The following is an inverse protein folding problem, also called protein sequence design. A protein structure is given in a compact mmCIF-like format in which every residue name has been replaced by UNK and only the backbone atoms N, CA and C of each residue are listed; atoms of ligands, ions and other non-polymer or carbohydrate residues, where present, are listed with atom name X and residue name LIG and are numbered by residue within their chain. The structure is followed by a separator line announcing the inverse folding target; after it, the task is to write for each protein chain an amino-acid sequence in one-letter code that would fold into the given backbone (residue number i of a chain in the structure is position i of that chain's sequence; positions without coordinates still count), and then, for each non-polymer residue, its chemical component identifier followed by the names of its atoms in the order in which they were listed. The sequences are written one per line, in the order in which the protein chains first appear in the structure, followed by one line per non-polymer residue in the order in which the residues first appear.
data_IF_847862098768
#
_entry.id   IF_847862098768
#
_cell.length_a   1.000
_cell.length_b   1.000
_cell.length_c   1.000
_cell.angle_alpha   90.00
_cell.angle_beta   90.00
_cell.angle_gamma   90.00
#
_symmetry.space_group_name_H-M   'P 1'
#
loop_
_entity.id
_entity.type
_entity.pdbx_description
1 polymer ?
#
# COMPACT_ATOMS: atom_id res chain seq x y z
N UNK A 1 38.37 -0.31 -18.06
CA UNK A 1 37.12 -1.19 -17.70
C UNK A 1 36.30 0.28 -17.64
N UNK A 2 35.69 0.47 -18.96
CA UNK A 2 34.30 1.70 -18.92
C UNK A 2 32.56 1.01 -18.65
N UNK A 3 32.39 1.31 -17.01
CA UNK A 3 31.15 1.33 -16.68
C UNK A 3 30.24 1.80 -17.65
N UNK A 4 29.50 0.80 -18.36
CA UNK A 4 28.61 1.50 -19.09
C UNK A 4 26.82 2.30 -18.30
N UNK A 5 26.81 3.09 -18.41
CA UNK A 5 25.40 3.88 -17.73
C UNK A 5 24.42 2.69 -17.77
N UNK A 6 23.97 2.28 -16.64
CA UNK A 6 23.04 1.70 -16.16
C UNK A 6 21.63 1.82 -17.21
N UNK A 7 21.19 1.51 -18.14
CA UNK A 7 20.06 2.43 -18.50
C UNK A 7 18.69 2.59 -17.89
N UNK A 8 18.26 3.44 -17.79
CA UNK A 8 17.44 4.14 -16.46
C UNK A 8 16.01 2.84 -16.54
N UNK A 9 15.52 2.27 -16.19
CA UNK A 9 14.73 1.16 -16.29
C UNK A 9 13.49 1.73 -16.32
N UNK A 10 11.86 1.54 -17.48
CA UNK A 10 11.18 2.29 -17.31
C UNK A 10 10.25 1.80 -16.10
N UNK A 11 9.58 2.33 -15.39
CA UNK A 11 8.94 2.46 -14.29
C UNK A 11 7.51 2.04 -14.67
N UNK A 12 6.65 0.69 -14.18
CA UNK A 12 5.20 0.00 -14.55
C UNK A 12 5.10 -0.55 -12.93
N UNK A 13 3.80 -0.73 -13.32
CA UNK A 13 2.56 -1.34 -11.87
C UNK A 13 1.62 -1.97 -12.99
N UNK A 14 0.95 -3.18 -11.66
CA UNK A 14 0.19 -3.94 -12.23
C UNK A 14 0.02 -4.75 -10.80
N UNK A 15 -0.85 -5.45 -10.73
CA UNK A 15 -1.84 -6.21 -9.49
C UNK A 15 -1.98 -7.60 -10.15
N UNK A 16 -2.23 -8.44 -9.35
CA UNK A 16 -2.81 -9.61 -9.17
C UNK A 16 -4.04 -9.63 -8.79
N UNK A 17 -5.16 -9.03 -9.59
CA UNK A 17 -6.53 -9.15 -9.33
C UNK A 17 -7.01 -10.30 -9.17
N UNK A 18 -7.77 -10.57 -8.15
CA UNK A 18 -7.61 -11.59 -7.38
C UNK A 18 -9.60 -11.84 -6.68
N UNK A 19 -10.31 -13.03 -6.90
CA UNK A 19 -11.60 -13.00 -6.35
C UNK A 19 -11.93 -14.52 -5.56
N UNK A 20 -12.57 -14.39 -4.48
CA UNK A 20 -13.16 -15.74 -4.06
C UNK A 20 -14.01 -16.27 -4.53
N UNK A 21 -14.56 -16.86 -5.32
CA UNK A 21 -15.48 -17.80 -5.75
C UNK A 21 -15.88 -19.59 -5.09
N UNK A 22 -16.71 -19.23 -4.15
CA UNK A 22 -17.55 -20.80 -3.49
C UNK A 22 -16.59 -21.10 -3.04
N UNK A 23 -15.70 -21.97 -3.44
CA UNK A 23 -14.70 -22.47 -2.60
C UNK A 23 -13.27 -22.82 -3.22
N UNK A 24 -13.28 -21.59 -4.36
CA UNK A 24 -12.11 -21.49 -5.01
C UNK A 24 -11.40 -20.32 -5.21
N UNK A 25 -9.95 -19.86 -5.38
CA UNK A 25 -9.32 -18.68 -5.54
C UNK A 25 -9.13 -18.69 -6.87
N UNK A 26 -9.06 -17.17 -7.40
CA UNK A 26 -9.54 -17.16 -8.81
C UNK A 26 -8.79 -15.94 -9.00
N UNK A 27 -8.05 -16.10 -10.08
CA UNK A 27 -6.74 -14.75 -10.35
C UNK A 27 -7.38 -14.47 -11.89
N UNK A 28 -7.24 -12.77 -12.28
CA UNK A 28 -7.56 -12.71 -13.35
C UNK A 28 -6.27 -12.00 -14.34
N UNK A 29 -6.18 -13.00 -15.42
CA UNK A 29 -5.33 -12.48 -16.79
C UNK A 29 -6.18 -12.12 -17.66
N UNK A 30 -5.35 -10.91 -18.32
CA UNK A 30 -5.59 -10.48 -19.63
C UNK A 30 -4.52 -11.18 -20.42
N UNK A 31 -5.31 -10.86 -21.53
CA UNK A 31 -5.06 -11.11 -23.40
C UNK A 31 -4.74 -9.81 -24.26
N UNK A 32 -3.48 -9.87 -24.45
CA UNK A 32 -3.14 -8.52 -25.31
C UNK A 32 -3.07 -9.13 -26.56
N UNK A 33 -3.55 -8.54 -27.45
CA UNK A 33 -4.12 -9.08 -29.48
C UNK A 33 -2.61 -8.84 -30.04
N UNK A 34 -2.57 -7.52 -29.29
CA UNK A 34 -1.08 -7.28 -30.55
C UNK A 34 0.35 -8.22 -30.48
N UNK A 35 0.62 -8.92 -28.84
CA UNK A 35 1.58 -9.41 -28.59
C UNK A 35 0.83 -11.33 -28.75
N UNK A 36 -0.54 -11.59 -28.83
CA UNK A 36 -1.09 -12.83 -28.40
C UNK A 36 -0.37 -13.58 -27.44
N UNK A 37 -0.60 -13.23 -26.51
CA UNK A 37 -0.22 -13.56 -25.20
C UNK A 37 -0.67 -13.03 -23.50
N UNK A 38 -0.95 -13.65 -22.81
CA UNK A 38 -1.77 -13.67 -21.58
C UNK A 38 -0.85 -13.44 -20.39
N UNK A 39 -0.90 -12.66 -19.66
CA UNK A 39 -0.29 -11.23 -18.56
C UNK A 39 -1.10 -11.52 -17.29
N UNK A 40 -0.06 -10.71 -16.41
CA UNK A 40 -0.93 -10.28 -15.24
C UNK A 40 -0.99 -9.03 -16.06
N UNK A 41 -2.61 -7.92 -15.46
CA UNK A 41 -2.59 -6.36 -15.78
C UNK A 41 -1.82 -5.60 -15.15
N UNK A 42 -1.11 -4.99 -16.09
CA UNK A 42 0.07 -3.56 -15.64
C UNK A 42 0.65 -2.80 -16.81
N UNK A 43 1.27 -1.39 -16.13
CA UNK A 43 1.12 -0.25 -17.67
C UNK A 43 2.08 0.07 -16.85
N UNK A 44 2.26 1.52 -17.73
CA UNK A 44 3.50 2.62 -17.15
C UNK A 44 3.07 3.56 -15.88
N UNK A 45 3.68 3.96 -15.32
CA UNK A 45 3.18 5.10 -14.64
C UNK A 45 2.99 6.18 -15.77
N UNK A 46 1.93 7.44 -14.61
CA UNK A 46 2.03 8.42 -15.39
C UNK A 46 3.22 9.13 -14.55
N UNK A 47 3.73 10.89 -15.38
CA UNK A 47 4.37 11.80 -14.48
C UNK A 47 3.93 11.81 -12.87
N UNK A 48 4.99 11.69 -12.04
CA UNK A 48 4.86 11.96 -10.83
C UNK A 48 3.59 10.78 -9.86
N UNK A 49 3.36 10.03 -10.59
CA UNK A 49 2.03 8.78 -10.44
C UNK A 49 2.86 8.20 -9.13
N UNK A 50 1.96 7.75 -7.80
CA UNK A 50 2.86 6.59 -7.21
C UNK A 50 2.88 5.50 -8.07
N UNK A 51 3.78 4.49 -7.66
CA UNK A 51 3.27 3.26 -8.47
C UNK A 51 2.59 2.46 -7.70
N UNK A 52 1.73 2.74 -6.73
CA UNK A 52 0.68 1.78 -6.10
C UNK A 52 -0.84 2.41 -6.86
N UNK A 53 -0.69 3.54 -7.16
CA UNK A 53 -1.99 4.21 -8.15
C UNK A 53 -1.89 4.13 -9.44
N UNK A 54 -1.13 3.57 -9.58
CA UNK A 54 -0.46 3.27 -11.53
C UNK A 54 -1.17 2.12 -11.32
N UNK A 55 -0.64 0.95 -10.47
CA UNK A 55 -1.38 -0.21 -10.59
C UNK A 55 -2.61 -0.79 -10.38
N UNK A 56 -3.22 0.49 -9.26
CA UNK A 56 -4.74 0.49 -9.10
C UNK A 56 -5.54 0.98 -10.68
N UNK A 57 -4.89 1.99 -11.15
CA UNK A 57 -5.41 2.43 -12.57
C UNK A 57 -5.17 1.86 -13.75
N UNK A 58 -4.17 1.04 -13.74
CA UNK A 58 -3.79 0.07 -15.34
C UNK A 58 -4.48 -1.32 -14.54
N UNK A 59 -4.76 -2.12 -13.45
CA UNK A 59 -5.90 -2.93 -13.00
C UNK A 59 -7.22 -2.56 -13.75
N UNK A 60 -7.56 -1.70 -13.44
CA UNK A 60 -8.71 -1.08 -13.69
C UNK A 60 -9.43 -0.39 -15.27
N UNK A 61 -7.85 0.10 -15.97
CA UNK A 61 -8.19 0.29 -17.33
C UNK A 61 -8.47 -0.76 -18.30
N UNK A 62 -7.18 -2.15 -18.21
CA UNK A 62 -7.15 -3.36 -18.30
C UNK A 62 -8.37 -4.56 -18.27
N UNK A 63 -8.68 -4.37 -17.02
CA UNK A 63 -10.01 -5.55 -16.66
C UNK A 63 -11.41 -4.65 -16.76
N UNK A 64 -11.47 -3.42 -16.04
CA UNK A 64 -12.48 -2.82 -16.01
C UNK A 64 -13.24 -3.13 -14.31
N UNK A 65 -12.17 -3.30 -13.96
CA UNK A 65 -12.48 -3.88 -12.48
C UNK A 65 -12.41 -2.67 -11.18
N UNK A 66 -13.09 -3.17 -10.33
CA UNK A 66 -12.95 -2.25 -9.11
C UNK A 66 -12.19 -2.34 -7.97
N UNK A 67 -11.06 -2.26 -7.25
CA UNK A 67 -10.42 -3.57 -6.89
C UNK A 67 -9.80 -2.77 -5.49
N UNK A 68 -9.43 -3.32 -4.69
CA UNK A 68 -8.98 -3.47 -3.32
C UNK A 68 -7.86 -3.95 -3.18
N UNK A 69 -6.68 -2.58 -2.87
CA UNK A 69 -5.26 -3.11 -2.13
C UNK A 69 -4.86 -4.12 -1.31
N UNK A 70 -4.37 -5.09 -1.01
CA UNK A 70 -3.81 -5.27 0.14
C UNK A 70 -2.35 -5.16 0.26
N UNK A 71 -1.57 -6.15 0.03
CA UNK A 71 0.52 -6.33 0.28
C UNK A 71 0.72 -5.99 -1.43
N UNK A 72 2.33 -5.29 -1.08
CA UNK A 72 2.87 -5.70 -2.49
C UNK A 72 3.43 -6.76 -2.43
N UNK A 73 3.54 -7.59 -3.48
CA UNK A 73 4.33 -8.87 -3.80
C UNK A 73 5.61 -8.62 -4.19
N UNK A 74 5.73 -8.25 -5.40
CA UNK A 74 7.07 -8.38 -5.96
C UNK A 74 7.18 -6.88 -6.70
N UNK A 75 8.58 -6.85 -7.10
CA UNK A 75 9.16 -5.83 -7.71
C UNK A 75 9.96 -6.93 -8.85
N UNK A 76 9.54 -6.77 -10.02
CA UNK A 76 10.48 -7.65 -11.06
C UNK A 76 10.98 -6.51 -12.01
N UNK A 77 12.31 -7.08 -12.90
CA UNK A 77 12.83 -6.00 -13.68
C UNK A 77 13.33 -7.33 -15.24
N UNK A 78 12.73 -6.53 -16.10
CA UNK A 78 13.49 -7.51 -17.57
C UNK A 78 13.39 -6.59 -18.81
N UNK A 79 14.54 -7.04 -19.70
CA UNK A 79 14.98 -6.34 -20.58
C UNK A 79 13.89 -5.95 -21.93
N UNK A 80 13.34 -4.96 -22.29
CA UNK A 80 12.89 -4.65 -23.50
C UNK A 80 13.65 -4.19 -24.29
N UNK A 81 14.22 -4.72 -25.35
CA UNK A 81 15.50 -4.07 -26.18
C UNK A 81 16.29 -3.41 -26.15
N UNK A 82 16.59 -2.26 -26.02
CA UNK A 82 17.93 -1.32 -25.38
C UNK A 82 18.00 -1.26 -23.96
N UNK A 83 16.26 -1.13 -23.44
CA UNK A 83 15.70 -0.53 -22.42
C UNK A 83 16.02 -1.75 -21.39
N UNK A 84 15.58 -1.36 -20.08
CA UNK A 84 14.57 -2.35 -18.72
C UNK A 84 13.46 -1.95 -18.83
N UNK A 85 12.40 -2.50 -18.55
CA UNK A 85 11.28 -2.29 -17.48
C UNK A 85 11.10 -3.35 -16.69
N UNK A 86 10.76 -1.72 -15.06
CA UNK A 86 10.56 -2.54 -13.55
C UNK A 86 9.32 -2.27 -13.29
N UNK A 87 8.69 -3.63 -12.93
CA UNK A 87 7.13 -3.23 -12.99
C UNK A 87 6.78 -3.86 -11.40
N UNK A 88 6.25 -3.20 -10.37
CA UNK A 88 5.99 -3.53 -9.25
C UNK A 88 4.48 -3.92 -8.88
N UNK A 89 4.36 -5.21 -8.30
CA UNK A 89 3.63 -5.39 -8.03
C UNK A 89 2.75 -5.87 -6.55
N UNK A 90 0.59 -5.66 -6.75
CA UNK A 90 0.28 -5.74 -5.48
C UNK A 90 -0.89 -7.25 -5.32
N UNK A 91 -1.34 -7.30 -4.56
CA UNK A 91 -2.61 -8.36 -4.41
C UNK A 91 -3.72 -7.02 -4.14
N UNK A 92 -4.54 -7.91 -5.21
CA UNK A 92 -5.84 -6.47 -5.05
C UNK A 92 -6.60 -7.84 -5.23
N UNK A 93 -8.07 -7.42 -4.55
CA UNK A 93 -8.69 -8.06 -4.25
C UNK A 93 -10.14 -7.72 -5.16
N UNK A 94 -10.62 -7.89 -5.70
CA UNK A 94 -12.07 -7.94 -7.09
C UNK A 94 -13.01 -7.67 -5.96
N UNK A 95 -13.97 -6.39 -6.41
CA UNK A 95 -15.21 -5.78 -5.49
C UNK A 95 -16.22 -6.04 -6.65
N UNK A 96 -15.52 -5.41 -7.79
CA UNK A 96 -17.06 -5.40 -9.56
C UNK A 96 -16.51 -4.96 -10.42
N UNK A 97 -17.12 -4.07 -11.30
CA UNK A 97 -16.84 -4.05 -12.53
C UNK A 97 -16.99 -5.45 -13.52
N UNK A 98 -16.89 -4.88 -14.71
CA UNK A 98 -17.08 -6.01 -16.21
C UNK A 98 -15.88 -5.11 -16.89
N UNK A 99 -15.21 -5.79 -17.94
CA UNK A 99 -14.01 -5.74 -18.59
C UNK A 99 -14.85 -5.37 -19.82
N UNK A 100 -14.62 -4.12 -20.25
CA UNK A 100 -15.09 -3.63 -22.48
C UNK A 100 -13.57 -3.88 -22.76
N UNK A 101 -14.05 -4.99 -24.11
CA UNK A 101 -12.39 -5.12 -24.89
C UNK A 101 -11.99 -3.90 -25.72
N UNK A 102 -10.91 -4.17 -25.81
CA UNK A 102 -9.97 -2.91 -26.22
C UNK A 102 -9.01 -3.43 -27.62
N UNK A 103 -8.20 -2.31 -27.79
CA UNK A 103 -6.97 -2.85 -28.99
C UNK A 103 -6.23 -3.11 -27.72
N UNK A 104 -5.89 -2.54 -26.62
CA UNK A 104 -4.87 -2.96 -25.38
C UNK A 104 -5.01 -5.03 -25.35
N UNK A 105 -6.22 -4.74 -24.45
CA UNK A 105 -6.72 -5.99 -23.98
C UNK A 105 -8.26 -5.92 -24.54
N UNK A 106 -8.19 -7.30 -25.12
CA UNK A 106 -9.45 -7.84 -25.71
C UNK A 106 -10.25 -9.04 -25.05
N UNK A 107 -9.34 -9.54 -24.11
CA UNK A 107 -9.91 -10.45 -23.38
C UNK A 107 -9.50 -10.67 -21.81
N UNK A 108 -10.59 -10.82 -21.00
CA UNK A 108 -9.91 -11.22 -19.63
C UNK A 108 -10.47 -12.87 -19.04
N UNK A 109 -9.84 -13.73 -18.21
CA UNK A 109 -10.45 -14.79 -17.44
C UNK A 109 -10.14 -14.79 -16.53
N UNK A 110 -11.03 -15.57 -15.86
CA UNK A 110 -10.64 -16.16 -14.33
C UNK A 110 -9.59 -17.42 -14.17
N UNK A 111 -8.57 -18.00 -13.97
CA UNK A 111 -8.65 -18.90 -13.41
C UNK A 111 -8.03 -19.38 -11.81
N UNK A 112 -8.11 -20.66 -11.52
CA UNK A 112 -7.35 -21.03 -10.61
C UNK A 112 -6.27 -20.69 -10.78
N UNK A 113 -5.12 -20.94 -9.24
CA UNK A 113 -3.70 -20.35 -9.24
C UNK A 113 -3.12 -21.27 -10.39
N UNK A 114 -3.24 -22.49 -10.20
CA UNK A 114 -2.10 -23.60 -11.12
C UNK A 114 -2.93 -23.10 -12.71
N UNK A 115 -3.87 -23.46 -12.70
CA UNK A 115 -4.12 -22.92 -14.26
C UNK A 115 -3.79 -21.79 -14.91
N UNK A 116 -3.94 -20.79 -14.00
CA UNK A 116 -3.33 -19.19 -14.39
C UNK A 116 -1.69 -19.50 -14.19
N UNK A 117 -0.91 -20.34 -13.62
CA UNK A 117 0.34 -20.38 -13.61
C UNK A 117 0.82 -20.63 -14.83
N UNK A 118 -0.21 -22.23 -15.72
CA UNK A 118 0.53 -22.73 -16.98
C UNK A 118 -0.36 -21.81 -18.42
N UNK A 119 -1.53 -21.08 -18.64
CA UNK A 119 -1.74 -20.06 -19.10
C UNK A 119 -0.82 -18.97 -19.01
N UNK A 120 0.10 -18.34 -18.15
CA UNK A 120 0.77 -17.03 -18.36
C UNK A 120 1.81 -17.52 -19.36
N UNK A 121 2.14 -16.57 -20.38
CA UNK A 121 2.81 -16.45 -21.02
C UNK A 121 4.88 -16.48 -20.67
N UNK A 122 4.89 -15.63 -19.52
CA UNK A 122 5.86 -15.51 -19.40
C UNK A 122 6.45 -15.92 -17.92
N UNK A 123 7.82 -16.88 -18.04
CA UNK A 123 7.85 -17.03 -16.47
C UNK A 123 8.11 -15.96 -14.90
N UNK A 124 8.23 -14.83 -16.09
CA UNK A 124 8.30 -13.97 -14.70
C UNK A 124 6.97 -13.43 -14.04
N UNK A 125 6.02 -13.65 -14.80
CA UNK A 125 4.56 -12.98 -14.32
C UNK A 125 4.14 -14.34 -12.96
N UNK A 126 4.46 -15.84 -13.86
CA UNK A 126 4.46 -16.69 -12.91
C UNK A 126 5.06 -16.56 -11.41
N UNK A 127 6.40 -15.76 -11.66
CA UNK A 127 7.28 -15.79 -10.22
C UNK A 127 6.32 -14.62 -9.44
N UNK A 128 5.56 -13.50 -9.68
CA UNK A 128 4.64 -12.98 -9.34
C UNK A 128 3.35 -13.99 -8.74
N UNK A 129 2.83 -14.36 -9.69
CA UNK A 129 1.94 -14.99 -8.86
C UNK A 129 2.23 -16.20 -7.39
N UNK A 130 3.64 -16.86 -8.21
CA UNK A 130 4.19 -17.75 -7.20
C UNK A 130 4.46 -16.54 -5.42
N UNK A 131 4.91 -15.77 -5.62
CA UNK A 131 4.78 -14.50 -4.52
C UNK A 131 3.54 -14.27 -3.83
N UNK A 132 2.38 -14.31 -4.41
CA UNK A 132 0.97 -14.10 -4.40
C UNK A 132 0.73 -15.70 -3.68
N UNK A 133 1.32 -16.25 -3.98
CA UNK A 133 0.23 -17.81 -3.02
C UNK A 133 1.36 -18.15 -1.85
N UNK A 134 2.13 -17.08 -1.55
CA UNK A 134 3.01 -17.58 -0.09
C UNK A 134 2.24 -17.29 0.99
N UNK A 135 1.49 -16.39 1.17
CA UNK A 135 1.06 -16.10 2.03
C UNK A 135 -0.95 -15.89 1.64
N UNK A 136 -1.79 -15.91 2.65
CA UNK A 136 -3.22 -15.84 2.27
C UNK A 136 -3.51 -14.97 1.84
N UNK A 137 -4.43 -15.11 0.82
CA UNK A 137 -4.82 -13.81 0.10
C UNK A 137 -5.89 -12.87 0.48
N UNK A 138 -6.87 -13.22 1.32
CA UNK A 138 -6.95 -12.35 2.21
C UNK A 138 -6.87 -11.99 3.44
N UNK A 139 -6.31 -10.81 3.54
CA UNK A 139 -5.88 -10.23 4.80
C UNK A 139 -6.39 -8.66 4.93
N UNK A 140 -6.85 -8.64 6.20
CA UNK A 140 -6.81 -7.33 6.45
C UNK A 140 -5.74 -6.25 6.80
N UNK A 141 -5.71 -5.04 6.43
CA UNK A 141 -4.48 -3.59 6.48
C UNK A 141 -4.63 -3.28 7.64
N UNK A 142 -3.75 -2.54 8.75
CA UNK A 142 -3.47 -1.87 9.55
C UNK A 142 -2.49 -0.57 8.90
N UNK A 143 -2.79 0.77 8.63
CA UNK A 143 -1.68 1.59 7.93
C UNK A 143 -0.96 2.62 9.60
N UNK A 144 -0.04 2.42 9.77
CA UNK A 144 0.21 3.37 10.37
C UNK A 144 1.47 4.78 9.96
N UNK A 145 0.60 5.81 9.84
CA UNK A 145 1.35 6.81 9.31
C UNK A 145 2.32 7.67 10.01
N UNK A 146 3.70 7.96 9.78
CA UNK A 146 3.98 9.43 10.64
C UNK A 146 3.65 10.74 9.85
N UNK A 147 3.01 11.62 10.93
CA UNK A 147 2.82 12.65 10.60
C UNK A 147 3.51 13.41 9.82
N UNK A 148 3.11 14.38 9.18
CA UNK A 148 3.75 15.16 7.80
C UNK A 148 4.68 16.39 8.58
N UNK A 149 5.11 16.71 7.43
CA UNK A 149 6.03 18.45 7.94
C UNK A 149 5.67 18.96 9.22
N UNK A 150 6.18 18.98 9.79
CA UNK A 150 5.56 20.06 11.39
C UNK A 150 6.35 21.21 11.67
N UNK A 151 6.19 22.45 11.80
CA UNK A 151 7.19 23.27 12.00
C UNK A 151 8.32 22.70 12.93
N UNK A 152 9.53 23.71 13.05
CA UNK A 152 10.76 23.23 13.99
C UNK A 152 10.48 23.46 15.46
N UNK A 153 10.14 22.24 16.41
CA UNK A 153 10.09 22.37 17.78
C UNK A 153 10.81 23.29 18.67
N UNK A 154 12.05 23.80 17.94
CA UNK A 154 12.66 25.05 18.61
C UNK A 154 11.90 26.07 18.50
N UNK A 155 11.57 25.87 18.05
CA UNK A 155 11.11 27.62 17.13
C UNK A 155 9.62 27.97 17.66
N UNK A 156 8.72 26.64 17.99
CA UNK A 156 7.82 26.70 18.81
C UNK A 156 7.37 26.88 19.76
N UNK A 157 7.15 27.87 20.76
CA UNK A 157 6.62 28.48 21.60
C UNK A 157 6.10 27.95 22.82
N UNK A 158 5.25 27.37 22.33
CA UNK A 158 3.73 26.71 23.30
C UNK A 158 4.21 25.70 23.68
N UNK A 159 3.18 24.46 24.34
CA UNK A 159 3.32 23.14 24.20
C UNK A 159 2.97 22.25 22.79
N UNK A 160 4.46 21.35 22.59
CA UNK A 160 4.68 20.61 21.54
C UNK A 160 3.45 20.44 20.87
N UNK A 161 2.51 19.86 21.64
CA UNK A 161 1.55 18.83 21.36
C UNK A 161 -0.11 20.00 20.47
N UNK A 162 0.53 21.24 20.52
CA UNK A 162 -0.47 21.96 19.68
C UNK A 162 0.62 22.23 18.81
N UNK A 163 1.58 22.25 18.48
CA UNK A 163 2.48 22.31 17.53
C UNK A 163 1.73 21.90 15.98
N UNK A 164 1.68 22.91 14.92
CA UNK A 164 0.63 22.06 13.80
C UNK A 164 2.01 22.07 12.95
N UNK A 165 1.00 21.41 11.29
CA UNK A 165 2.00 21.12 10.08
C UNK A 165 2.28 22.77 9.84
N UNK A 166 3.26 22.46 9.11
CA UNK A 166 3.76 23.75 8.24
C UNK A 166 3.01 23.25 6.61
N UNK A 167 3.23 24.61 5.79
CA UNK A 167 2.92 24.58 4.68
C UNK A 167 2.97 23.54 3.88
N UNK A 168 4.07 22.87 3.84
CA UNK A 168 4.44 21.82 2.99
C UNK A 168 3.80 20.63 3.74
N UNK A 169 3.74 20.21 5.14
CA UNK A 169 2.99 19.04 5.71
C UNK A 169 1.27 18.98 5.51
N UNK A 170 1.04 20.52 5.47
CA UNK A 170 -0.59 20.13 5.16
C UNK A 170 -0.49 19.88 3.58
N UNK A 171 0.38 20.15 2.84
CA UNK A 171 0.37 19.48 0.95
C UNK A 171 0.34 18.25 1.49
N UNK A 172 1.61 17.74 1.95
CA UNK A 172 1.72 16.28 2.33
C UNK A 172 0.61 15.46 2.68
N UNK A 173 -0.15 15.93 3.47
CA UNK A 173 -1.65 15.35 4.29
C UNK A 173 -2.97 15.36 2.98
N UNK A 174 -2.96 16.40 2.29
CA UNK A 174 -3.92 15.93 1.26
C UNK A 174 -3.45 15.33 -0.06
N UNK A 175 -1.93 14.71 -0.28
CA UNK A 175 -1.59 14.27 -1.37
C UNK A 175 -1.41 12.77 -0.94
N UNK A 176 -1.79 12.34 0.36
CA UNK A 176 -1.76 11.03 0.83
C UNK A 176 -2.83 10.57 0.31
N UNK A 177 -3.78 11.12 0.46
CA UNK A 177 -5.38 10.74 0.97
C UNK A 177 -5.06 9.82 -0.60
N UNK A 178 -5.11 9.56 -1.59
CA UNK A 178 -5.48 8.67 -2.82
C UNK A 178 -4.65 7.38 -2.09
N UNK A 179 -3.24 6.93 -1.36
CA UNK A 179 -2.45 6.45 -1.51
C UNK A 179 -3.10 5.57 -0.08
N UNK A 180 -3.81 6.48 1.05
CA UNK A 180 -4.41 5.79 2.25
C UNK A 180 -5.66 5.20 1.90
N UNK A 181 -6.66 5.98 0.87
CA UNK A 181 -7.89 6.03 0.40
C UNK A 181 -7.88 4.21 -0.30
N UNK A 182 -6.52 3.85 -1.17
CA UNK A 182 -6.55 2.54 -1.70
C UNK A 182 -6.52 1.21 -0.91
N UNK A 183 -6.71 1.83 0.50
CA UNK A 183 -6.79 0.27 1.47
C UNK A 183 -8.23 0.35 2.10
N UNK A 184 -9.11 1.48 1.10
CA UNK A 184 -10.28 1.15 1.57
C UNK A 184 -10.65 1.24 3.54
N UNK A 185 -10.14 2.18 3.74
CA UNK A 185 -10.50 2.77 5.27
C UNK A 185 -11.47 2.66 6.08
N UNK A 186 -12.34 2.51 7.15
CA UNK A 186 -13.39 2.42 7.70
C UNK A 186 -12.69 3.01 9.41
N UNK A 187 -11.55 3.49 9.67
CA UNK A 187 -11.19 3.36 10.95
C UNK A 187 -9.98 4.70 10.97
N UNK A 188 -10.15 5.59 11.35
CA UNK A 188 -8.90 6.79 11.62
C UNK A 188 -8.71 6.75 12.96
N UNK A 189 -7.36 6.93 13.16
CA UNK A 189 -7.06 7.01 14.57
C UNK A 189 -5.67 8.24 14.55
N UNK A 190 -5.56 8.98 15.38
CA UNK A 190 -4.26 9.84 15.77
C UNK A 190 -4.25 9.95 16.71
N UNK A 191 -2.65 10.07 17.69
CA UNK A 191 -2.21 10.14 18.82
C UNK A 191 -2.69 11.76 18.82
N UNK A 192 -2.77 12.33 19.85
CA UNK A 192 -3.68 13.66 20.77
C UNK A 192 -2.80 14.93 20.16
N UNK A 193 -2.12 14.89 19.10
CA UNK A 193 -0.81 15.53 18.68
C UNK A 193 -1.58 16.61 17.39
N UNK A 194 -1.55 17.59 17.94
CA UNK A 194 -2.37 18.66 16.40
C UNK A 194 -1.99 18.36 15.59
N UNK A 195 -0.16 18.02 14.55
CA UNK A 195 0.20 17.35 14.00
C UNK A 195 -0.73 16.08 13.09
N UNK A 196 -0.61 15.24 13.98
CA UNK A 196 -1.03 13.66 14.10
C UNK A 196 -2.27 14.10 13.28
N UNK A 197 -3.51 14.41 13.67
CA UNK A 197 -5.01 14.78 13.76
C UNK A 197 -4.72 15.41 12.51
N UNK A 198 -3.99 16.71 12.00
CA UNK A 198 -4.09 17.14 10.73
C UNK A 198 -3.55 16.48 9.75
N UNK A 199 -2.66 15.64 10.08
CA UNK A 199 -2.14 14.88 8.93
C UNK A 199 -3.43 13.62 8.02
N UNK A 200 -3.93 12.94 9.24
CA UNK A 200 -5.22 12.07 8.82
C UNK A 200 -6.28 12.74 8.03
N UNK A 201 -6.73 13.95 9.09
CA UNK A 201 -8.05 14.57 8.75
C UNK A 201 -8.65 14.96 7.55
N UNK A 202 -7.76 15.10 5.76
CA UNK A 202 -8.03 15.29 4.86
C UNK A 202 -8.79 14.01 4.32
N UNK A 203 -8.13 12.95 5.25
CA UNK A 203 -8.78 11.28 4.43
C UNK A 203 -9.83 11.20 5.44
N UNK A 204 -10.03 11.85 6.75
CA UNK A 204 -11.22 11.56 7.60
C UNK A 204 -12.44 11.62 6.95
N UNK A 205 -12.02 13.16 6.83
CA UNK A 205 -13.40 13.50 5.95
C UNK A 205 -13.65 13.45 4.22
N UNK A 206 -12.71 12.81 3.53
CA UNK A 206 -12.73 12.45 2.19
C UNK A 206 -13.85 10.92 2.20
N UNK A 207 -13.69 9.86 3.76
CA UNK A 207 -14.20 8.95 3.61
C UNK A 207 -15.53 9.38 4.76
N UNK A 208 -15.70 10.38 4.96
CA UNK A 208 -16.90 11.10 6.53
C UNK A 208 -16.76 10.57 7.45
N UNK A 209 -15.37 10.15 8.14
CA UNK A 209 -15.18 9.19 9.12
C UNK A 209 -14.67 10.52 10.27
N UNK A 210 -14.86 10.15 11.61
CA UNK A 210 -14.92 10.57 12.75
C UNK A 210 -13.16 10.43 12.56
N UNK A 211 -11.90 11.17 12.79
CA UNK A 211 -10.58 11.20 13.63
C UNK A 211 -10.76 10.91 15.02
N UNK A 212 -10.83 9.62 15.81
CA UNK A 212 -10.61 9.43 16.77
C UNK A 212 -8.90 9.81 17.80
N UNK A 213 -9.42 9.97 19.05
CA UNK A 213 -7.75 10.13 19.37
C UNK A 213 -7.10 9.37 20.09
N UNK A 214 -6.35 8.94 20.14
CA UNK A 214 -5.35 7.34 20.68
C UNK A 214 -4.35 7.90 20.80
N UNK A 215 -4.41 8.83 22.54
CA UNK A 215 -2.75 9.12 22.68
C UNK A 215 -1.87 8.39 23.44
N UNK A 216 -2.09 7.54 23.41
CA UNK A 216 -1.48 6.34 23.25
C UNK A 216 -0.53 5.76 22.04
N UNK A 217 -0.83 6.90 21.53
CA UNK A 217 0.21 6.28 20.09
C UNK A 217 1.49 7.54 19.61
N UNK A 218 1.38 8.58 20.99
CA UNK A 218 2.42 9.39 21.03
C UNK A 218 3.98 8.56 21.91
N UNK A 219 4.59 9.62 20.60
CA UNK A 219 6.05 9.32 21.57
C UNK A 219 6.17 9.07 22.63
N UNK A 220 5.53 9.98 23.80
CA UNK A 220 5.58 10.31 25.27
C UNK A 220 5.21 9.34 25.75
N UNK A 221 3.73 8.49 25.31
CA UNK A 221 3.03 7.98 25.65
C UNK A 221 4.18 6.69 25.96
N UNK A 222 3.87 6.46 24.50
CA UNK A 222 4.80 4.93 24.10
C UNK A 222 6.28 4.97 24.82
N UNK A 223 6.83 6.00 25.73
CA UNK A 223 7.79 5.75 25.88
C UNK A 223 7.31 5.67 27.62
N UNK A 224 6.91 5.90 28.10
CA UNK A 224 6.09 6.33 29.88
C UNK A 224 5.57 5.03 29.56
N UNK A 225 4.54 4.05 28.99
CA UNK A 225 4.03 2.67 28.60
C UNK A 225 4.09 1.89 27.47
N UNK A 226 4.62 1.54 26.76
CA UNK A 226 4.58 1.19 25.23
C UNK A 226 3.71 -0.45 25.66
N UNK A 227 3.71 -1.33 26.66
CA UNK A 227 2.14 -2.14 26.40
C UNK A 227 0.90 -1.54 26.30
N UNK A 228 0.51 -0.31 26.60
CA UNK A 228 -0.77 0.58 26.42
C UNK A 228 -0.47 0.64 24.62
N UNK A 229 0.06 1.01 23.80
CA UNK A 229 0.35 1.38 22.94
C UNK A 229 -0.16 0.02 22.09
N UNK A 230 1.07 -1.28 22.41
CA UNK A 230 0.87 -2.13 22.35
C UNK A 230 -0.41 -3.04 21.77
N UNK A 231 -0.83 -3.55 23.10
CA UNK A 231 -1.88 -3.41 23.22
C UNK A 231 -3.26 -3.13 22.21
N UNK A 232 -3.50 -1.75 22.43
CA UNK A 232 -4.17 -0.96 21.53
C UNK A 232 -4.32 -0.92 19.75
N UNK A 233 -2.77 -1.52 19.16
CA UNK A 233 -2.29 -2.22 18.18
C UNK A 233 -3.04 -3.52 17.61
N UNK A 234 -2.96 -4.35 18.61
CA UNK A 234 -3.48 -5.51 18.71
C UNK A 234 -4.81 -5.86 18.81
N UNK A 235 -5.40 -4.57 19.16
CA UNK A 235 -7.14 -4.60 19.12
C UNK A 235 -7.44 -4.39 17.52
N UNK A 236 -6.64 -3.41 16.77
CA UNK A 236 -7.02 -3.11 15.77
C UNK A 236 -6.52 -4.36 14.95
N UNK A 237 -5.41 -5.32 14.97
CA UNK A 237 -5.02 -6.06 14.27
C UNK A 237 -6.01 -7.70 13.89
N UNK A 238 -7.01 -7.13 15.09
CA UNK A 238 -7.86 -8.35 15.00
C UNK A 238 -9.04 -7.94 14.45
N UNK A 239 -9.44 -6.31 13.65
CA UNK A 239 -10.23 -6.19 13.56
C UNK A 239 -10.16 -6.92 11.58
N UNK A 240 -11.50 -7.07 11.11
CA UNK A 240 -11.67 -7.14 9.66
C UNK A 240 -11.99 -6.28 8.34
N UNK A 241 -11.47 -5.19 8.88
CA UNK A 241 -11.55 -3.63 8.29
C UNK A 241 -10.25 -3.16 8.09
N UNK A 242 -9.78 -2.67 7.31
CA UNK A 242 -8.57 -1.25 7.29
C UNK A 242 -8.69 -0.50 8.43
N UNK A 243 -7.75 -0.06 9.16
CA UNK A 243 -7.54 1.09 10.32
C UNK A 243 -6.35 1.62 9.81
N UNK A 244 -6.39 2.91 9.87
CA UNK A 244 -5.32 4.15 9.59
C UNK A 244 -5.15 4.30 11.16
N UNK A 245 -3.81 4.75 11.63
CA UNK A 245 -3.30 5.45 12.67
C UNK A 245 -2.44 6.12 12.51
N UNK A 246 -2.54 7.52 12.37
CA UNK A 246 -1.11 8.74 12.86
C UNK A 246 -0.82 8.49 14.11
N UNK A 247 0.95 8.60 14.20
CA UNK A 247 1.34 8.88 14.89
C UNK A 247 2.89 9.08 15.22
N UNK A 248 4.18 9.20 15.49
CA UNK A 248 5.08 9.65 15.60
C UNK A 248 6.54 8.93 15.32
N UNK A 249 8.01 9.44 15.91
CA UNK A 249 9.24 8.67 14.92
C UNK A 249 9.31 7.86 15.86
N UNK A 250 9.42 7.51 17.16
CA UNK A 250 9.83 6.59 18.40
C UNK A 250 8.53 5.71 18.03
N UNK A 251 7.31 6.06 18.65
CA UNK A 251 6.35 4.84 18.79
C UNK A 251 6.23 3.81 17.38
N UNK A 252 5.96 4.09 16.31
CA UNK A 252 6.17 3.81 14.82
C UNK A 252 6.88 2.17 15.25
N UNK A 253 8.55 2.80 14.82
CA UNK A 253 9.24 1.63 15.12
C UNK A 253 9.35 0.95 16.32
N UNK A 254 9.03 1.34 17.67
CA UNK A 254 8.75 0.49 18.83
C UNK A 254 7.91 -0.51 18.85
N UNK A 255 6.71 0.09 18.09
CA UNK A 255 5.03 -0.82 17.99
C UNK A 255 5.26 -2.12 17.15
N UNK A 256 5.90 -1.82 15.28
CA UNK A 256 6.68 -2.75 14.50
C UNK A 256 7.29 -3.45 15.31
N UNK A 257 8.50 -3.46 16.34
CA UNK A 257 9.56 -4.11 16.70
C UNK A 257 8.97 -5.07 17.71
N UNK A 258 7.92 -4.71 18.58
CA UNK A 258 6.57 -5.16 19.39
C UNK A 258 5.55 -6.20 18.66
N UNK A 259 5.18 -5.95 17.65
CA UNK A 259 4.20 -6.67 17.07
C UNK A 259 5.50 -7.76 15.98
N UNK A 260 6.74 -8.24 16.46
CA UNK A 260 7.38 -9.02 15.54
C UNK A 260 7.23 -8.99 14.06
N UNK A 261 6.79 -7.40 13.89
CA UNK A 261 6.85 -6.99 12.14
C UNK A 261 7.76 -7.72 11.41
N UNK A 262 7.47 -8.79 10.04
CA UNK A 262 8.71 -8.76 9.00
C UNK A 262 9.22 -8.22 7.92
N UNK A 263 10.00 -7.21 8.74
CA UNK A 263 10.79 -6.53 8.54
C UNK A 263 12.18 -5.86 8.93
N UNK A 264 13.32 -5.72 8.19
CA UNK A 264 14.68 -6.18 9.04
C UNK A 264 14.88 -4.65 9.52
N UNK A 265 14.25 -3.30 9.43
CA UNK A 265 14.33 -2.04 9.72
C UNK A 265 13.23 -1.10 9.94
N UNK A 266 12.97 -0.54 10.57
CA UNK A 266 11.77 0.00 11.30
C UNK A 266 11.87 1.94 10.39
N UNK A 267 12.30 1.86 9.41
CA UNK A 267 12.12 3.47 9.02
C UNK A 267 10.88 3.86 9.78
N UNK A 268 10.84 5.66 9.91
CA UNK A 268 9.97 6.47 10.05
C UNK A 268 10.53 7.62 9.53
N UNK A 269 9.87 8.03 8.27
CA UNK A 269 9.85 9.70 7.61
C UNK A 269 8.64 10.27 8.45
N UNK A 270 8.73 11.29 7.98
CA UNK A 270 7.92 12.13 7.99
C UNK A 270 7.16 12.11 6.73
N UNK A 271 5.64 11.98 6.91
CA UNK A 271 5.01 11.53 6.14
C UNK A 271 5.02 10.16 5.43
N UNK A 272 5.72 9.25 5.61
CA UNK A 272 5.50 8.13 5.74
C UNK A 272 4.41 6.74 5.74
N UNK A 273 4.41 5.85 5.32
CA UNK A 273 3.66 4.69 5.90
C UNK A 273 4.42 3.26 5.57
N UNK A 274 3.63 2.85 6.97
CA UNK A 274 3.76 1.00 6.83
C UNK A 274 2.30 0.58 7.07
N UNK A 275 2.20 -0.18 5.46
CA UNK A 275 1.04 -0.99 5.79
C UNK A 275 1.38 -2.43 6.06
N UNK A 276 0.88 -2.69 6.72
CA UNK A 276 0.92 -4.04 7.95
C UNK A 276 -0.24 -5.33 7.59
N UNK A 277 -0.05 -5.85 6.58
CA UNK A 277 -0.80 -7.15 6.30
C UNK A 277 -1.25 -8.15 7.45
N UNK A 278 -2.58 -8.40 7.86
CA UNK A 278 -2.59 -8.89 9.08
C UNK A 278 -3.65 -10.08 8.61
N UNK A 279 -3.69 -11.36 8.93
CA UNK A 279 -4.12 -12.52 8.89
C UNK A 279 -4.02 -13.27 10.15
N UNK A 280 -5.18 -13.42 10.84
CA UNK A 280 -5.97 -14.05 11.55
C UNK A 280 -5.09 -13.44 13.24
N UNK A 281 -4.89 -12.22 13.08
CA UNK A 281 -4.47 -11.06 14.09
C UNK A 281 -3.31 -11.04 14.28
N UNK A 282 -2.10 -11.50 13.10
CA UNK A 282 -0.99 -11.56 13.07
C UNK A 282 -0.58 -11.03 12.09
N UNK A 283 0.43 -10.26 12.26
CA UNK A 283 1.37 -8.91 11.44
C UNK A 283 2.12 -10.35 10.50
N UNK A 284 1.44 -10.62 9.22
CA UNK A 284 2.15 -11.38 8.10
C UNK A 284 3.00 -11.05 6.73
N UNK A 285 2.92 -9.40 6.55
CA UNK A 285 3.77 -8.52 5.71
C UNK A 285 3.88 -7.43 6.07
N UNK A 286 4.71 -6.55 6.27
CA UNK A 286 4.85 -5.11 6.63
C UNK A 286 5.65 -4.67 5.44
N UNK A 287 5.34 -3.34 5.06
CA UNK A 287 5.64 -2.77 3.68
C UNK A 287 5.35 -1.24 3.92
N UNK A 288 6.70 -1.01 3.73
CA UNK A 288 7.44 0.73 3.82
C UNK A 288 7.05 1.33 2.52
N UNK A 289 6.30 2.74 2.41
CA UNK A 289 6.28 3.60 1.81
C UNK A 289 6.59 4.82 1.72
N UNK A 290 8.15 4.95 1.93
CA UNK A 290 8.85 6.42 2.18
C UNK A 290 8.11 7.70 1.75
N UNK A 291 7.59 7.92 0.63
CA UNK A 291 6.89 8.83 0.03
C UNK A 291 5.52 8.49 -0.98
N UNK A 292 4.59 8.10 0.32
CA UNK A 292 3.41 7.91 -0.38
C UNK A 292 2.93 8.89 -1.21
N UNK A 293 3.11 9.65 -1.09
CA UNK A 293 3.11 11.47 -2.10
C UNK A 293 3.87 11.41 -3.41
N UNK A 294 3.67 11.43 -4.05
CA UNK A 294 4.97 10.76 -5.24
C UNK A 294 4.30 12.49 -6.20
#
# INVERSE_FOLDING_TARGET
MSSSPTARATPAAGGVLWRAERHSLQVALVHRPRYDDWTLPKGKLSAAEHPLLAAIREVAEETGARSEVSRRLATVEYPIGNLSKRVSYWSMRYLDGEHQPSEEVDEIRWFNISDAAEQLTYPIDRGVLGSFGRLPPRTTTVLLVRHAKAGKRNEFKADDRLRPLDKIGRRQARHVVPFLDAFNPLQVLAADRVRCEQTVEPLARHRSLPVISAPEFSDEAFLDDPRRAQKSLEVLVQRDYCSVVCSQGVAIPGLLHRLEAPAGEFPARKGSVWALSVYRGHVVAADYYPHPTA
#
